data_IF_991517203742
#
_entry.id   IF_991517203742
#
_cell.length_a   1.000
_cell.length_b   1.000
_cell.length_c   1.000
_cell.angle_alpha   90.00
_cell.angle_beta   90.00
_cell.angle_gamma   90.00
#
_symmetry.space_group_name_H-M   'P 1'
#
loop_
_entity.id
_entity.type
_entity.pdbx_description
1 polymer ?
#
# COMPACT_ATOMS: atom_id res chain seq x y z
N UNK A 1 -0.18 -16.94 5.14
CA UNK A 1 0.70 -17.33 3.77
C UNK A 1 -0.20 -16.24 2.67
N UNK A 2 0.16 -15.11 2.57
CA UNK A 2 -0.26 -14.01 1.36
C UNK A 2 -0.47 -14.69 0.09
N UNK A 3 -1.17 -14.84 -0.41
CA UNK A 3 -1.40 -15.28 -1.99
C UNK A 3 -0.47 -14.92 -3.11
N UNK A 4 -0.29 -15.02 -3.97
CA UNK A 4 0.63 -14.47 -4.69
C UNK A 4 0.68 -13.65 -5.37
N UNK A 5 -0.86 -13.70 -5.96
CA UNK A 5 -1.80 -12.58 -5.77
C UNK A 5 -1.59 -11.03 -5.20
N UNK A 6 -1.30 -11.75 -4.00
CA UNK A 6 -1.62 -10.08 -2.85
C UNK A 6 -0.29 -9.33 -2.79
N UNK A 7 0.75 -10.18 -2.94
CA UNK A 7 2.41 -9.60 -3.04
C UNK A 7 2.42 -8.85 -4.09
N UNK A 8 2.14 -9.35 -5.80
CA UNK A 8 2.09 -8.52 -6.84
C UNK A 8 1.17 -7.75 -6.60
N UNK A 9 -0.27 -7.95 -6.24
CA UNK A 9 -0.79 -6.46 -6.12
C UNK A 9 -0.49 -5.10 -5.01
N UNK A 10 0.42 -5.61 -4.20
CA UNK A 10 1.05 -4.79 -3.43
C UNK A 10 2.53 -3.69 -4.09
N UNK A 11 2.78 -4.79 -4.91
CA UNK A 11 3.99 -4.31 -5.80
C UNK A 11 3.23 -3.01 -6.68
N UNK A 12 2.21 -3.30 -7.22
CA UNK A 12 1.33 -2.58 -7.93
C UNK A 12 1.12 -1.39 -7.59
N UNK A 13 0.28 -1.26 -6.45
CA UNK A 13 -0.14 -0.42 -5.43
C UNK A 13 1.36 0.94 -5.04
N UNK A 14 2.30 0.07 -4.70
CA UNK A 14 3.51 0.87 -4.81
C UNK A 14 3.97 2.00 -5.55
N UNK A 15 4.22 0.73 -6.86
CA UNK A 15 4.77 1.57 -8.22
C UNK A 15 3.29 2.66 -8.91
N UNK A 16 2.15 2.63 -8.19
CA UNK A 16 1.35 3.62 -8.07
C UNK A 16 1.72 5.06 -7.35
N UNK A 17 1.62 4.83 -6.49
CA UNK A 17 1.68 5.95 -4.95
C UNK A 17 3.40 6.16 -5.72
N UNK A 18 4.52 5.53 -6.14
CA UNK A 18 5.66 6.32 -6.81
C UNK A 18 5.86 7.22 -7.61
N UNK A 19 4.73 7.14 -8.99
CA UNK A 19 4.48 7.75 -10.08
C UNK A 19 3.46 8.92 -9.54
N UNK A 20 2.95 9.00 -8.62
CA UNK A 20 1.96 10.03 -8.10
C UNK A 20 2.78 10.73 -7.72
N UNK A 21 3.63 9.95 -6.21
CA UNK A 21 4.81 11.17 -5.21
C UNK A 21 6.05 10.85 -5.74
N UNK A 22 6.35 11.28 -7.15
CA UNK A 22 8.27 10.65 -6.97
C UNK A 22 9.28 11.62 -6.66
N UNK A 23 8.97 12.80 -5.50
CA UNK A 23 9.58 12.95 -4.52
C UNK A 23 9.76 12.42 -3.22
N UNK A 24 8.75 11.13 -2.96
CA UNK A 24 8.86 10.34 -1.81
C UNK A 24 10.07 8.71 -2.26
N UNK A 25 10.65 8.49 -1.56
CA UNK A 25 11.21 7.12 -1.67
C UNK A 25 10.54 6.08 -1.91
N UNK A 26 10.90 5.26 -3.12
CA UNK A 26 10.33 4.09 -3.08
C UNK A 26 10.17 3.05 -1.87
N UNK A 27 11.26 3.24 -1.07
CA UNK A 27 11.09 2.30 0.63
C UNK A 27 10.58 2.53 1.70
N UNK A 28 10.19 4.14 1.67
CA UNK A 28 9.33 4.81 2.51
C UNK A 28 7.44 4.27 1.91
N UNK A 29 7.84 4.44 0.32
CA UNK A 29 6.31 3.76 -0.33
C UNK A 29 6.36 2.37 0.29
N UNK A 30 6.84 1.51 0.09
CA UNK A 30 7.07 0.36 0.00
C UNK A 30 6.60 -0.41 1.91
N UNK A 31 7.46 0.68 2.67
CA UNK A 31 7.51 0.28 4.35
C UNK A 31 5.40 0.89 4.78
N UNK A 32 4.88 1.93 3.95
CA UNK A 32 3.68 2.30 4.18
C UNK A 32 2.58 1.59 3.78
N UNK A 33 2.76 1.07 2.44
CA UNK A 33 1.88 -0.18 2.03
C UNK A 33 1.87 -1.59 2.91
N UNK A 34 3.34 -1.54 2.75
CA UNK A 34 3.12 -2.47 3.98
C UNK A 34 2.46 -2.60 5.29
N UNK A 35 2.53 -1.49 6.06
CA UNK A 35 1.79 -1.10 7.29
C UNK A 35 0.72 -1.06 7.01
N UNK A 36 0.61 -0.36 6.04
CA UNK A 36 -0.85 -0.38 5.53
C UNK A 36 -2.27 -2.29 5.14
N UNK A 37 -1.45 -2.80 4.43
CA UNK A 37 -1.37 -4.48 4.41
C UNK A 37 -1.67 -4.97 5.86
N UNK A 38 -0.65 -4.86 6.83
CA UNK A 38 -0.90 -5.17 7.72
C UNK A 38 -2.10 -4.91 8.87
N UNK A 39 -2.77 -3.81 8.78
CA UNK A 39 -4.11 -3.28 9.24
C UNK A 39 -5.09 -4.14 8.94
N UNK A 40 -4.96 -4.92 7.86
CA UNK A 40 -6.04 -5.36 7.24
C UNK A 40 -5.46 -7.46 7.78
N UNK A 41 -4.74 -7.28 8.43
CA UNK A 41 -4.21 -8.75 8.60
C UNK A 41 -5.25 -9.11 9.81
N UNK A 42 -5.86 -10.47 9.20
CA UNK A 42 -7.22 -10.67 10.32
C UNK A 42 -8.73 -10.35 9.94
N UNK A 43 -8.73 -10.02 8.74
CA UNK A 43 -9.89 -9.69 8.09
C UNK A 43 -10.67 -10.53 7.58
N UNK A 44 -11.90 -11.22 7.96
CA UNK A 44 -12.21 -12.55 7.25
C UNK A 44 -12.71 -12.73 5.86
N UNK A 45 -12.50 -11.39 4.95
CA UNK A 45 -12.57 -10.93 3.31
C UNK A 45 -11.83 -10.20 3.03
N UNK A 46 -10.70 -10.67 2.18
CA UNK A 46 -9.57 -9.51 1.65
C UNK A 46 -9.68 -9.82 0.13
N UNK A 47 -11.04 -9.95 -0.42
CA UNK A 47 -11.41 -8.91 -1.58
C UNK A 47 -10.84 -8.14 -1.76
N UNK A 48 -10.01 -7.25 -2.89
CA UNK A 48 -9.43 -5.99 -2.55
C UNK A 48 -8.67 -5.28 -1.97
N UNK A 49 -8.25 -5.94 -1.14
CA UNK A 49 -6.78 -5.50 0.09
C UNK A 49 -6.35 -4.67 -0.83
N UNK A 50 -5.94 -4.80 -1.70
CA UNK A 50 -5.14 -3.55 -2.56
C UNK A 50 -5.11 -1.82 -3.11
N UNK A 51 -6.95 -2.39 -3.17
CA UNK A 51 -7.68 -0.95 -3.07
C UNK A 51 -7.77 -0.30 -2.02
N UNK A 52 -7.99 -0.89 -0.60
CA UNK A 52 -7.69 -0.18 0.65
C UNK A 52 -6.61 -0.27 0.91
N UNK A 53 -5.52 -0.62 0.98
CA UNK A 53 -3.94 -0.66 1.09
C UNK A 53 -3.78 0.57 0.28
N UNK A 54 -3.98 0.73 -1.35
CA UNK A 54 -3.71 2.31 -1.68
C UNK A 54 -4.26 2.90 -1.23
N UNK A 55 -5.34 3.18 -0.76
CA UNK A 55 -6.59 4.63 -0.04
C UNK A 55 -5.16 4.51 1.05
N UNK A 56 -4.85 3.62 1.85
CA UNK A 56 -5.00 4.25 3.25
C UNK A 56 -3.07 4.93 3.20
N UNK A 57 -2.39 4.36 2.15
CA UNK A 57 -1.21 4.83 2.10
C UNK A 57 -1.30 5.76 1.31
N UNK A 58 -1.70 6.27 0.14
CA UNK A 58 -2.04 7.88 0.18
C UNK A 58 -2.53 8.82 0.74
N UNK A 59 -3.11 8.20 2.17
CA UNK A 59 -3.73 9.33 2.96
C UNK A 59 -2.35 9.13 3.93
N UNK A 60 -1.60 8.68 4.61
CA UNK A 60 -0.51 8.65 4.99
C UNK A 60 0.75 9.14 4.12
N UNK A 61 0.75 9.32 3.14
CA UNK A 61 1.88 10.06 2.77
C UNK A 61 1.20 11.24 2.02
N UNK A 62 0.03 11.53 1.95
CA UNK A 62 -0.15 12.95 2.48
C UNK A 62 -0.36 13.60 3.48
N UNK A 63 -0.43 13.21 4.61
CA UNK A 63 -0.20 13.78 5.91
C UNK A 63 1.54 13.75 5.93
N UNK A 64 2.66 13.27 4.99
CA UNK A 64 3.89 13.47 5.45
C UNK A 64 4.17 14.70 4.41
N UNK A 65 3.16 15.50 3.65
CA UNK A 65 3.65 16.32 3.15
C UNK A 65 3.05 17.69 2.90
N UNK A 66 2.12 17.87 3.93
CA UNK A 66 1.38 18.41 4.74
C UNK A 66 2.24 19.36 5.38
#
# INVERSE_FOLDING_TARGET
MASKDEAQALEQVAARLKARHPSIDITTIKAQVDAAYHEFDGAPIRDFVEILVERAALEKVEQQVA
#
